data_IF_116676619307
#
_entry.id   IF_116676619307
#
_cell.length_a   1.000
_cell.length_b   1.000
_cell.length_c   1.000
_cell.angle_alpha   90.00
_cell.angle_beta   90.00
_cell.angle_gamma   90.00
#
_symmetry.space_group_name_H-M   'P 1'
#
loop_
_entity.id
_entity.type
_entity.pdbx_description
1 polymer ?
#
# COMPACT_ATOMS: atom_id res chain seq x y z
N UNK A 1 -15.12 -11.92 -32.74
CA UNK A 1 -14.19 -10.76 -31.94
C UNK A 1 -14.67 -9.88 -31.29
N UNK A 2 -15.32 -8.98 -32.01
CA UNK A 2 -15.94 -7.62 -31.71
C UNK A 2 -17.18 -7.97 -30.42
N UNK A 3 -17.71 -8.86 -30.13
CA UNK A 3 -18.50 -9.40 -29.50
C UNK A 3 -17.98 -9.27 -28.12
N UNK A 4 -16.73 -10.15 -27.59
CA UNK A 4 -16.43 -10.48 -27.04
C UNK A 4 -15.50 -9.27 -26.02
N UNK A 5 -15.11 -8.40 -27.05
CA UNK A 5 -14.52 -6.74 -26.60
C UNK A 5 -15.48 -6.43 -25.87
N UNK A 6 -16.44 -6.56 -26.18
CA UNK A 6 -17.50 -5.46 -25.93
C UNK A 6 -18.00 -6.30 -24.55
N UNK A 7 -18.13 -7.16 -24.69
CA UNK A 7 -18.82 -8.30 -23.36
C UNK A 7 -17.62 -8.03 -22.28
N UNK A 8 -16.50 -8.04 -22.56
CA UNK A 8 -15.24 -8.03 -21.41
C UNK A 8 -15.42 -6.35 -20.58
N UNK A 9 -15.20 -5.40 -21.70
CA UNK A 9 -15.40 -4.32 -21.31
C UNK A 9 -16.73 -3.66 -20.38
N UNK A 10 -17.89 -4.65 -21.35
CA UNK A 10 -18.89 -4.35 -20.71
C UNK A 10 -19.02 -4.24 -19.15
N UNK A 11 -18.31 -5.88 -19.13
CA UNK A 11 -17.79 -6.61 -17.39
C UNK A 11 -17.35 -5.61 -16.73
N UNK A 12 -16.30 -5.37 -17.08
CA UNK A 12 -15.22 -4.58 -15.99
C UNK A 12 -15.95 -3.29 -16.00
N UNK A 13 -17.07 -2.52 -16.97
CA UNK A 13 -17.51 -1.59 -16.13
C UNK A 13 -18.72 -1.65 -15.75
N UNK A 14 -19.66 -2.45 -15.57
CA UNK A 14 -20.44 -3.00 -14.59
C UNK A 14 -20.18 -3.54 -13.49
N UNK A 15 -18.47 -4.28 -13.09
CA UNK A 15 -18.04 -4.54 -11.55
C UNK A 15 -17.73 -2.95 -11.41
N UNK A 16 -17.10 -2.03 -11.72
CA UNK A 16 -16.66 -0.89 -11.50
C UNK A 16 -17.88 0.37 -10.62
N UNK A 17 -18.61 0.53 -11.85
CA UNK A 17 -19.86 1.29 -11.23
C UNK A 17 -21.05 0.81 -11.01
N UNK A 18 -21.39 -0.39 -10.71
CA UNK A 18 -22.77 -1.03 -10.42
C UNK A 18 -22.25 -2.09 -9.15
N UNK A 19 -21.12 -2.78 -8.91
CA UNK A 19 -20.38 -3.64 -7.97
C UNK A 19 -19.70 -3.23 -6.87
N UNK A 20 -18.97 -2.09 -7.04
CA UNK A 20 -17.89 -1.68 -6.45
C UNK A 20 -18.25 -0.73 -5.41
N UNK A 21 -19.47 -0.06 -6.09
CA UNK A 21 -19.52 1.46 -4.60
C UNK A 21 -20.77 0.75 -3.91
N UNK A 22 -20.99 -0.26 -3.71
CA UNK A 22 -21.59 -1.39 -2.78
C UNK A 22 -20.70 -2.00 -1.67
N UNK A 23 -19.50 -1.72 -1.76
CA UNK A 23 -18.47 -2.49 -1.04
C UNK A 23 -17.66 -1.64 -0.28
N UNK A 24 -17.39 -1.90 0.92
CA UNK A 24 -16.81 -0.73 1.76
C UNK A 24 -15.31 -1.11 1.57
N UNK A 25 -14.89 -2.58 0.92
CA UNK A 25 -13.47 -2.97 1.08
C UNK A 25 -13.19 -3.87 -0.46
N UNK A 26 -11.87 -4.14 -1.37
CA UNK A 26 -11.66 -5.05 -1.97
C UNK A 26 -12.56 -6.75 -1.67
N UNK A 27 -13.14 -6.96 -2.80
CA UNK A 27 -13.87 -8.43 -2.20
C UNK A 27 -13.22 -9.53 -3.92
N UNK A 28 -12.80 -11.29 -3.03
CA UNK A 28 -12.62 -11.48 -4.04
C UNK A 28 -13.77 -11.84 -4.99
N UNK A 29 -15.24 -11.53 -5.17
CA UNK A 29 -16.35 -11.30 -6.03
C UNK A 29 -15.53 -10.60 -7.11
N UNK A 30 -15.16 -9.71 -6.56
CA UNK A 30 -14.59 -8.84 -8.23
C UNK A 30 -13.81 -9.53 -9.34
N UNK A 31 -13.09 -10.51 -8.74
CA UNK A 31 -11.87 -11.49 -9.63
C UNK A 31 -12.58 -12.68 -10.41
N UNK A 32 -13.66 -13.47 -9.18
CA UNK A 32 -14.07 -14.45 -9.37
C UNK A 32 -15.33 -14.36 -10.14
N UNK A 33 -16.25 -13.52 -10.24
CA UNK A 33 -16.73 -12.85 -11.10
C UNK A 33 -16.83 -12.97 -12.57
N UNK A 34 -15.78 -12.43 -12.64
CA UNK A 34 -15.29 -12.25 -14.33
C UNK A 34 -15.47 -13.67 -14.74
N UNK A 35 -14.70 -14.47 -14.22
CA UNK A 35 -14.14 -15.83 -14.45
C UNK A 35 -15.12 -16.69 -14.58
N UNK A 36 -16.18 -16.53 -13.62
CA UNK A 36 -17.35 -17.33 -14.20
C UNK A 36 -18.21 -16.83 -15.62
N UNK A 37 -18.29 -16.12 -15.74
CA UNK A 37 -19.03 -15.64 -16.85
C UNK A 37 -18.26 -15.96 -18.02
N UNK A 38 -17.03 -16.31 -17.83
CA UNK A 38 -16.15 -17.10 -19.64
C UNK A 38 -17.47 -18.09 -19.67
N UNK A 39 -18.03 -18.94 -18.78
CA UNK A 39 -18.97 -20.12 -19.10
C UNK A 39 -19.94 -19.55 -20.35
N UNK A 40 -20.36 -18.06 -20.14
CA UNK A 40 -21.43 -17.83 -20.62
C UNK A 40 -20.70 -17.05 -22.20
N UNK A 41 -19.80 -17.24 -22.69
CA UNK A 41 -19.24 -16.66 -23.67
C UNK A 41 -19.51 -17.69 -24.52
N UNK A 42 -19.58 -19.34 -24.75
CA UNK A 42 -20.66 -20.14 -25.91
C UNK A 42 -21.98 -19.62 -25.90
N UNK A 43 -22.38 -19.71 -24.83
CA UNK A 43 -24.19 -19.46 -25.06
C UNK A 43 -24.28 -18.22 -25.68
N UNK A 44 -23.63 -16.94 -25.14
CA UNK A 44 -24.35 -15.70 -25.69
C UNK A 44 -23.49 -15.78 -27.61
N UNK A 45 -21.83 -16.29 -27.37
CA UNK A 45 -21.93 -16.57 -29.21
C UNK A 45 -23.46 -17.16 -30.03
N UNK A 46 -24.20 -18.85 -29.40
CA UNK A 46 -24.55 -19.04 -30.26
C UNK A 46 -26.39 -18.56 -29.97
N UNK A 47 -26.43 -17.70 -29.11
CA UNK A 47 -28.14 -16.59 -29.63
C UNK A 47 -27.44 -15.36 -30.08
N UNK A 48 -26.59 -14.56 -30.22
CA UNK A 48 -26.15 -13.77 -31.02
C UNK A 48 -26.10 -13.45 -32.85
N UNK A 49 -24.87 -14.42 -32.66
CA UNK A 49 -24.34 -14.74 -33.93
C UNK A 49 -25.43 -16.08 -34.77
N UNK A 50 -26.00 -16.09 -36.09
CA UNK A 50 -26.06 -16.82 -36.65
C UNK A 50 -25.49 -18.41 -36.52
N UNK A 51 -26.65 -19.52 -36.53
CA UNK A 51 -25.77 -21.02 -36.32
C UNK A 51 -25.07 -21.16 -37.28
N UNK A 52 -25.13 -21.23 -38.60
CA UNK A 52 -24.48 -20.99 -40.17
C UNK A 52 -22.96 -20.71 -39.50
N UNK A 53 -22.88 -19.44 -39.08
CA UNK A 53 -21.51 -18.87 -38.81
C UNK A 53 -20.85 -19.63 -37.50
N UNK A 54 -21.53 -19.61 -36.46
CA UNK A 54 -21.06 -20.46 -35.08
C UNK A 54 -20.64 -22.10 -34.76
N UNK A 55 -21.27 -22.67 -35.22
CA UNK A 55 -21.05 -23.86 -36.16
C UNK A 55 -19.85 -24.28 -36.55
N UNK A 56 -19.29 -23.60 -37.24
CA UNK A 56 -17.99 -23.30 -38.21
C UNK A 56 -17.28 -22.97 -36.77
N UNK A 57 -16.82 -23.07 -35.49
CA UNK A 57 -16.18 -22.68 -34.47
C UNK A 57 -15.55 -23.89 -34.07
N UNK A 58 -14.21 -23.73 -34.20
CA UNK A 58 -13.40 -25.01 -33.47
C UNK A 58 -12.95 -24.42 -32.45
N UNK A 59 -12.56 -25.70 -31.60
CA UNK A 59 -12.11 -25.75 -30.44
C UNK A 59 -11.17 -24.12 -29.26
N UNK A 60 -9.99 -24.26 -31.30
CA UNK A 60 -9.40 -23.14 -31.12
C UNK A 60 -9.89 -21.78 -30.98
N UNK A 61 -10.94 -21.40 -31.87
CA UNK A 61 -11.84 -20.21 -31.61
C UNK A 61 -12.64 -19.85 -30.34
N UNK A 62 -13.01 -21.09 -29.94
CA UNK A 62 -13.66 -20.65 -28.67
C UNK A 62 -12.40 -20.40 -27.57
N UNK A 63 -11.53 -20.92 -27.71
CA UNK A 63 -10.19 -20.84 -26.84
C UNK A 63 -9.51 -19.33 -27.14
N UNK A 64 -9.64 -18.82 -28.09
CA UNK A 64 -9.20 -17.08 -28.49
C UNK A 64 -10.90 -16.31 -28.23
N UNK A 65 -12.04 -17.04 -28.36
CA UNK A 65 -12.59 -15.77 -27.63
C UNK A 65 -13.01 -15.62 -25.89
N UNK A 66 -12.63 -17.15 -25.29
CA UNK A 66 -12.06 -16.84 -23.91
C UNK A 66 -11.00 -16.00 -23.71
N UNK A 67 -9.85 -16.34 -24.46
CA UNK A 67 -8.67 -15.56 -23.98
C UNK A 67 -8.91 -14.20 -24.39
N UNK A 68 -9.29 -13.71 -25.35
CA UNK A 68 -9.72 -11.91 -25.39
C UNK A 68 -10.87 -11.78 -24.95
N UNK A 69 -11.95 -12.38 -24.55
CA UNK A 69 -12.37 -11.95 -23.07
C UNK A 69 -11.79 -11.67 -21.74
N UNK A 70 -10.88 -12.43 -21.58
CA UNK A 70 -9.95 -12.27 -20.32
C UNK A 70 -9.19 -10.63 -20.42
N UNK A 71 -8.31 -11.05 -21.60
CA UNK A 71 -7.62 -10.01 -21.70
C UNK A 71 -8.48 -8.65 -21.86
N UNK A 72 -9.19 -8.78 -22.53
CA UNK A 72 -10.38 -7.53 -22.69
C UNK A 72 -11.00 -7.06 -21.34
N UNK A 73 -11.13 -7.19 -20.57
CA UNK A 73 -11.90 -7.51 -18.91
C UNK A 73 -10.56 -7.20 -18.53
N UNK A 74 -9.55 -7.59 -18.29
CA UNK A 74 -8.26 -7.28 -17.08
C UNK A 74 -7.45 -5.71 -17.73
N UNK A 75 -7.97 -5.52 -19.27
CA UNK A 75 -7.69 -4.43 -19.57
C UNK A 75 -8.33 -3.07 -19.14
N UNK A 76 -9.69 -3.65 -19.48
CA UNK A 76 -10.33 -1.94 -19.01
C UNK A 76 -10.95 -2.35 -17.55
N UNK A 77 -10.59 -3.12 -16.69
CA UNK A 77 -10.25 -3.16 -15.30
C UNK A 77 -9.39 -2.69 -14.72
N UNK A 78 -8.31 -2.55 -15.16
CA UNK A 78 -6.97 -1.59 -15.05
C UNK A 78 -7.35 -0.35 -15.41
N UNK A 79 -7.55 -0.09 -16.20
CA UNK A 79 -7.65 1.14 -17.20
C UNK A 79 -8.93 2.26 -15.61
N UNK A 80 -9.96 1.44 -15.46
CA UNK A 80 -11.28 1.71 -14.54
C UNK A 80 -11.28 1.55 -13.34
N UNK A 81 -10.10 0.77 -12.77
CA UNK A 81 -10.08 1.39 -11.19
C UNK A 81 -8.51 1.77 -11.06
N UNK A 82 -8.17 2.94 -11.78
CA UNK A 82 -6.53 3.65 -11.42
C UNK A 82 -6.90 5.16 -12.16
N UNK A 83 -6.35 5.92 -11.33
CA UNK A 83 -6.46 7.27 -11.40
C UNK A 83 -6.13 7.95 -13.24
N UNK A 84 -7.23 8.89 -13.56
CA UNK A 84 -7.91 9.74 -12.71
C UNK A 84 -9.49 9.08 -12.35
N UNK A 85 -9.99 7.72 -12.72
CA UNK A 85 -11.27 6.93 -12.84
C UNK A 85 -11.43 6.64 -11.69
N UNK A 86 -10.50 5.71 -10.95
CA UNK A 86 -10.36 5.30 -9.61
C UNK A 86 -9.61 5.45 -8.53
N UNK A 87 -9.55 5.34 -7.70
CA UNK A 87 -8.65 5.72 -6.49
C UNK A 87 -8.63 4.38 -5.48
N UNK A 88 -8.11 3.03 -5.94
CA UNK A 88 -8.41 2.05 -4.97
C UNK A 88 -7.22 1.00 -4.12
N UNK A 89 -6.30 2.34 -4.31
CA UNK A 89 -4.59 1.97 -4.27
C UNK A 89 -4.38 1.98 -2.49
N UNK A 90 -4.36 1.60 -1.22
CA UNK A 90 -4.50 1.95 -0.33
C UNK A 90 -2.76 3.24 -0.37
N UNK A 91 -2.26 3.56 0.60
CA UNK A 91 -1.49 4.59 1.27
C UNK A 91 0.12 3.70 1.53
N UNK A 92 0.69 3.55 1.39
CA UNK A 92 2.13 2.95 1.64
C UNK A 92 3.09 3.89 2.22
N UNK A 93 3.78 3.14 3.13
CA UNK A 93 5.24 3.93 3.28
C UNK A 93 6.19 3.11 2.51
N UNK A 94 7.21 4.04 2.21
CA UNK A 94 8.15 4.08 1.27
C UNK A 94 9.56 3.29 1.94
N UNK A 95 9.40 2.11 1.81
CA UNK A 95 10.60 1.53 2.85
C UNK A 95 10.19 0.84 4.35
N UNK A 96 9.56 1.72 4.60
CA UNK A 96 8.90 1.47 6.06
C UNK A 96 9.69 2.81 7.02
N UNK A 97 10.09 2.55 8.61
CA UNK A 97 10.70 3.53 9.02
C UNK A 97 12.21 3.60 8.93
N UNK A 98 12.33 4.61 9.23
CA UNK A 98 13.92 4.36 9.74
C UNK A 98 14.69 5.00 11.01
N UNK A 99 15.69 5.37 11.12
CA UNK A 99 16.31 5.99 12.22
C UNK A 99 17.55 6.58 12.08
N UNK A 100 17.58 7.94 12.52
CA UNK A 100 19.16 9.15 12.16
C UNK A 100 20.17 8.25 12.84
N UNK A 101 21.04 8.03 12.26
CA UNK A 101 22.36 7.84 13.05
C UNK A 101 23.50 8.74 13.85
N UNK A 102 22.95 8.60 15.45
CA UNK A 102 23.18 9.40 16.39
C UNK A 102 23.99 8.65 17.31
N UNK A 103 24.73 9.46 17.92
CA UNK A 103 25.87 9.10 19.00
C UNK A 103 25.32 8.27 19.98
N UNK A 104 26.48 6.63 19.85
CA UNK A 104 26.30 5.67 20.53
C UNK A 104 25.40 4.54 19.83
N UNK A 105 25.23 4.93 19.07
CA UNK A 105 24.31 3.97 17.90
C UNK A 105 26.00 3.11 17.32
N UNK A 106 25.88 1.50 17.42
CA UNK A 106 27.06 1.40 16.92
C UNK A 106 26.71 0.00 15.89
N UNK A 107 26.01 -0.06 15.76
CA UNK A 107 25.09 -1.30 14.40
C UNK A 107 23.47 -0.73 14.36
N UNK A 108 23.31 -0.67 13.02
CA UNK A 108 21.58 -1.23 13.04
C UNK A 108 21.12 -2.51 12.39
N UNK A 109 20.11 -3.14 11.96
CA UNK A 109 19.70 -3.64 11.40
C UNK A 109 18.22 -3.65 11.07
N UNK A 110 17.54 -3.73 10.11
CA UNK A 110 16.31 -4.14 9.53
C UNK A 110 15.57 -5.46 9.08
N UNK A 111 14.60 -5.86 9.85
CA UNK A 111 14.14 -7.50 9.21
C UNK A 111 12.61 -7.54 9.75
N UNK A 112 11.74 -7.57 8.45
CA UNK A 112 10.14 -8.05 8.94
C UNK A 112 9.91 -7.59 9.75
N UNK A 113 10.00 -5.64 9.73
CA UNK A 113 9.21 -4.77 10.35
C UNK A 113 9.81 -4.74 11.68
N UNK A 114 10.84 -4.99 12.37
CA UNK A 114 11.87 -5.33 13.66
C UNK A 114 13.01 -4.12 13.22
N UNK A 115 13.15 -3.13 13.39
CA UNK A 115 14.66 -2.34 13.63
C UNK A 115 15.49 -2.52 15.03
N UNK A 116 16.48 -3.51 15.01
CA UNK A 116 17.09 -3.69 15.85
C UNK A 116 18.34 -2.37 16.03
N UNK A 117 18.49 -1.62 17.39
CA UNK A 117 19.61 -0.61 17.35
C UNK A 117 20.68 -1.39 18.55
N UNK A 118 22.07 -1.62 18.02
CA UNK A 118 22.53 -1.84 18.84
C UNK A 118 23.62 -0.60 19.49
N UNK A 119 23.95 -0.67 20.99
CA UNK A 119 24.34 0.26 21.66
C UNK A 119 26.04 0.01 22.26
N UNK A 120 26.92 0.84 22.24
CA UNK A 120 27.95 1.44 23.03
C UNK A 120 27.62 1.77 24.32
N UNK A 121 26.72 2.24 24.85
CA UNK A 121 26.02 3.35 26.23
C UNK A 121 24.76 2.73 26.63
N UNK A 122 24.26 3.21 27.95
CA UNK A 122 23.15 2.95 28.61
C UNK A 122 21.91 3.25 27.66
N UNK A 123 21.47 4.35 27.32
CA UNK A 123 20.82 5.17 26.70
C UNK A 123 20.89 5.75 24.95
N UNK A 124 20.43 5.85 24.32
CA UNK A 124 20.19 6.40 22.96
C UNK A 124 18.95 7.55 22.93
N UNK A 125 19.31 8.69 22.04
CA UNK A 125 18.09 9.52 21.67
C UNK A 125 18.35 9.18 19.77
N UNK A 126 16.98 9.09 19.71
CA UNK A 126 16.42 8.26 19.10
C UNK A 126 15.06 9.25 17.87
N UNK A 127 16.03 9.54 16.56
CA UNK A 127 15.03 10.48 15.87
C UNK A 127 14.45 9.03 14.87
N UNK A 128 12.96 8.87 14.63
CA UNK A 128 12.95 8.26 13.74
C UNK A 128 12.01 9.01 12.48
N UNK A 129 12.13 8.40 11.20
CA UNK A 129 11.42 9.06 9.79
C UNK A 129 10.66 7.62 9.24
N UNK A 130 9.65 8.45 8.76
CA UNK A 130 9.26 7.29 7.29
C UNK A 130 8.67 8.37 6.51
N UNK A 131 8.65 7.55 4.84
CA UNK A 131 7.70 8.57 4.13
C UNK A 131 6.58 7.96 3.80
N UNK A 132 6.05 8.96 3.55
CA UNK A 132 3.90 8.68 3.32
C UNK A 132 4.21 8.42 1.76
N UNK A 133 3.63 7.59 1.05
CA UNK A 133 3.58 7.44 -0.39
C UNK A 133 2.18 7.07 -0.74
N UNK A 134 1.71 7.51 -1.10
CA UNK A 134 0.09 8.00 -2.41
C UNK A 134 0.18 7.79 -3.88
N UNK A 135 -0.54 7.04 -4.65
CA UNK A 135 -0.44 7.06 -5.71
C UNK A 135 -1.25 8.49 -6.63
N UNK A 136 -2.33 9.20 -5.92
CA UNK A 136 -2.76 9.94 -5.88
C UNK A 136 -2.10 11.30 -5.58
N UNK A 137 -2.40 11.89 -4.05
CA UNK A 137 -2.07 12.52 -3.49
C UNK A 137 -1.36 12.08 -1.56
N UNK A 138 -0.53 12.12 -1.43
CA UNK A 138 0.27 11.66 0.07
C UNK A 138 -0.15 12.95 0.55
N UNK A 139 -0.03 13.86 0.09
CA UNK A 139 -0.62 15.36 1.35
C UNK A 139 -1.64 15.33 2.23
N UNK A 140 -2.54 14.55 1.23
CA UNK A 140 -4.02 14.36 1.80
C UNK A 140 -4.49 13.00 2.93
N UNK A 141 -3.27 11.98 3.11
CA UNK A 141 -3.26 10.93 3.75
C UNK A 141 -3.51 11.22 5.06
N UNK A 142 -4.47 10.43 5.67
CA UNK A 142 -4.59 10.99 7.05
C UNK A 142 -4.10 9.78 7.50
N UNK A 143 -3.52 10.59 8.69
CA UNK A 143 -1.98 9.54 9.51
C UNK A 143 -2.37 9.68 10.94
N UNK A 144 -2.64 8.99 11.57
CA UNK A 144 -2.73 8.37 13.11
C UNK A 144 -1.34 7.20 13.64
N UNK A 145 -0.65 7.70 14.47
CA UNK A 145 0.60 7.21 14.51
C UNK A 145 0.90 7.42 16.54
N UNK A 146 1.03 6.75 16.97
CA UNK A 146 1.98 6.57 18.10
C UNK A 146 3.19 5.43 18.60
N UNK A 147 3.68 5.76 19.72
CA UNK A 147 4.60 4.79 20.73
C UNK A 147 3.92 4.15 21.35
N UNK A 148 4.81 2.87 21.62
CA UNK A 148 3.95 2.46 22.98
C UNK A 148 5.40 1.75 23.65
N UNK A 149 5.25 1.27 25.08
CA UNK A 149 6.35 0.55 25.09
C UNK A 149 5.45 -0.20 26.45
N UNK A 150 6.42 -1.97 26.39
CA UNK A 150 5.29 -2.67 27.43
C UNK A 150 3.77 -2.42 27.23
N UNK A 151 3.71 -2.44 25.90
CA UNK A 151 1.36 -1.81 25.69
C UNK A 151 0.96 -0.67 26.53
N UNK A 152 1.81 -0.21 26.80
CA UNK A 152 1.51 1.02 27.39
C UNK A 152 1.56 2.66 26.11
N UNK A 153 1.22 3.29 25.78
CA UNK A 153 1.04 4.38 25.14
C UNK A 153 2.41 5.57 25.66
N UNK A 154 3.25 6.30 24.98
CA UNK A 154 4.43 6.52 25.17
C UNK A 154 3.98 8.15 24.98
N UNK A 155 3.46 7.82 23.39
CA UNK A 155 3.90 9.43 22.69
C UNK A 155 2.52 8.98 21.66
N UNK A 156 1.84 9.98 21.01
CA UNK A 156 0.99 10.45 20.37
C UNK A 156 1.62 11.28 19.11
N UNK A 157 2.50 10.36 17.92
CA UNK A 157 3.80 10.92 17.19
C UNK A 157 2.51 11.83 16.30
N UNK A 158 1.34 11.28 15.45
CA UNK A 158 0.89 11.93 14.19
C UNK A 158 -0.75 11.53 14.28
N UNK A 159 -1.52 12.90 14.59
CA UNK A 159 -2.59 12.95 14.58
C UNK A 159 -3.53 13.77 13.61
N UNK A 160 -3.62 13.65 12.09
CA UNK A 160 -3.97 14.66 11.23
C UNK A 160 -3.52 13.84 9.62
N UNK A 161 -3.86 14.90 8.76
CA UNK A 161 -2.85 15.10 7.43
C UNK A 161 -1.86 15.30 7.49
N UNK A 162 -0.93 14.19 6.12
CA UNK A 162 0.49 14.49 6.13
C UNK A 162 1.20 15.50 5.69
N UNK A 163 0.60 16.53 5.20
CA UNK A 163 0.80 17.59 4.93
C UNK A 163 0.58 18.97 6.30
N UNK A 164 -0.51 18.11 7.13
CA UNK A 164 -0.38 19.42 8.56
C UNK A 164 0.52 19.08 9.25
N UNK A 165 1.69 18.23 9.51
CA UNK A 165 3.21 17.88 10.37
C UNK A 165 4.10 18.66 9.49
N UNK A 166 3.90 20.18 9.52
CA UNK A 166 4.84 20.80 9.16
C UNK A 166 5.96 20.84 9.60
N UNK A 167 6.03 20.72 11.19
CA UNK A 167 7.34 20.22 11.91
C UNK A 167 8.13 19.44 11.79
N UNK A 168 7.59 18.37 11.37
CA UNK A 168 8.37 17.03 11.25
C UNK A 168 8.18 16.48 10.04
N UNK A 169 7.98 17.69 9.16
CA UNK A 169 8.35 17.66 7.57
C UNK A 169 10.16 18.34 7.50
N UNK A 170 9.34 19.33 8.25
CA UNK A 170 11.23 20.37 8.19
C UNK A 170 12.35 19.20 9.19
N UNK A 171 12.07 18.27 9.94
CA UNK A 171 12.69 17.57 10.47
C UNK A 171 13.07 17.18 9.94
N UNK A 172 12.36 15.88 8.91
CA UNK A 172 12.48 14.85 7.91
C UNK A 172 13.78 15.95 6.93
N UNK A 173 13.82 16.53 6.57
CA UNK A 173 14.37 17.34 5.62
C UNK A 173 15.57 17.69 6.33
N UNK A 174 16.18 17.72 7.13
CA UNK A 174 16.89 18.41 8.07
C UNK A 174 17.69 17.30 8.37
N UNK A 175 17.75 16.02 8.20
CA UNK A 175 18.40 14.96 8.68
C UNK A 175 18.94 14.27 7.08
N UNK A 176 20.41 13.76 7.45
CA UNK A 176 21.16 13.39 5.78
C UNK A 176 21.84 12.39 6.20
N UNK A 177 21.69 11.56 7.72
CA UNK A 177 22.13 10.56 8.05
C UNK A 177 21.97 9.29 8.26
N UNK A 178 19.96 9.16 7.67
CA UNK A 178 19.82 7.76 7.74
C UNK A 178 19.86 6.72 7.52
N UNK A 179 20.45 5.90 8.95
CA UNK A 179 21.05 4.16 8.77
C UNK A 179 20.77 3.82 7.90
N UNK A 180 19.46 4.11 6.97
CA UNK A 180 19.27 2.55 5.90
C UNK A 180 19.18 3.66 4.33
N UNK A 181 20.10 4.65 4.66
CA UNK A 181 20.92 5.56 3.36
C UNK A 181 19.40 6.20 2.76
N UNK A 182 19.45 5.56 1.17
CA UNK A 182 18.18 5.96 0.35
C UNK A 182 17.20 5.53 0.47
N UNK A 183 17.01 4.48 0.97
CA UNK A 183 15.44 2.74 1.19
C UNK A 183 14.25 3.91 1.66
N UNK A 184 14.28 4.63 2.42
CA UNK A 184 13.29 5.72 2.61
C UNK A 184 13.19 6.76 2.40
N UNK A 185 13.86 7.33 1.17
CA UNK A 185 14.65 8.15 0.79
C UNK A 185 12.87 8.46 0.12
N UNK A 186 11.63 10.18 0.34
CA UNK A 186 10.70 10.13 -0.81
C UNK A 186 11.44 9.98 -1.80
N UNK A 187 10.30 10.05 -2.71
CA UNK A 187 9.96 10.31 -4.14
C UNK A 187 9.70 11.72 -4.50
N UNK A 188 9.38 12.40 -5.51
CA UNK A 188 9.14 14.05 -5.84
C UNK A 188 7.61 13.99 -5.15
N UNK A 189 7.09 12.84 -4.99
CA UNK A 189 5.13 12.79 -4.28
C UNK A 189 5.25 12.61 -2.99
N UNK A 190 6.29 11.94 -2.48
CA UNK A 190 6.22 11.30 -1.16
C UNK A 190 6.15 12.49 0.03
N UNK A 191 6.07 12.28 1.08
CA UNK A 191 5.91 13.24 2.09
C UNK A 191 6.83 12.68 2.91
N UNK A 192 7.70 13.06 3.49
CA UNK A 192 8.76 12.81 4.58
C UNK A 192 8.36 13.36 6.28
N UNK A 193 8.23 12.40 7.04
CA UNK A 193 8.40 12.84 8.26
C UNK A 193 9.35 12.18 9.48
N UNK A 194 9.49 13.31 10.47
CA UNK A 194 10.36 12.72 11.62
C UNK A 194 9.76 13.04 13.09
N UNK A 195 9.92 12.01 14.05
CA UNK A 195 10.21 12.83 15.13
C UNK A 195 11.27 12.38 15.95
N UNK A 196 11.30 13.02 17.13
CA UNK A 196 12.30 13.29 18.10
C UNK A 196 11.50 12.31 18.92
N UNK A 197 12.17 10.83 19.24
CA UNK A 197 11.59 10.30 19.93
C UNK A 197 11.90 10.36 21.74
N UNK A 198 13.16 11.33 21.70
CA UNK A 198 14.06 11.66 22.83
C UNK A 198 15.19 10.39 23.20
N UNK A 199 15.00 10.55 24.52
CA UNK A 199 16.24 9.17 25.06
C UNK A 199 15.50 8.12 25.61
N UNK A 200 15.71 7.17 24.74
CA UNK A 200 15.34 5.49 24.77
C UNK A 200 16.19 4.74 25.67
N UNK A 201 15.49 4.02 26.86
CA UNK A 201 15.70 2.99 27.24
C UNK A 201 15.98 1.59 26.52
N UNK A 202 17.14 0.99 26.88
CA UNK A 202 17.26 -0.91 26.02
C UNK A 202 15.69 -1.75 25.99
N UNK A 203 15.16 -1.98 25.28
CA UNK A 203 13.86 -2.52 24.92
C UNK A 203 13.25 -2.85 24.08
N UNK A 204 12.04 -3.25 24.03
CA UNK A 204 11.13 -3.24 22.86
C UNK A 204 9.96 -2.10 22.51
N UNK A 205 9.93 -0.96 21.67
CA UNK A 205 8.81 -0.41 21.29
C UNK A 205 8.76 -0.63 20.31
N UNK A 206 7.10 -0.45 20.51
CA UNK A 206 6.16 -0.48 19.40
C UNK A 206 5.79 0.85 18.13
N UNK A 207 6.14 0.88 17.33
CA UNK A 207 5.11 1.65 16.37
C UNK A 207 3.81 1.53 15.57
N UNK A 208 2.79 1.94 15.83
CA UNK A 208 1.46 1.67 15.43
C UNK A 208 1.09 2.89 14.31
N UNK A 209 1.22 2.60 13.10
CA UNK A 209 0.47 3.65 12.32
C UNK A 209 -0.98 3.42 11.27
N UNK A 210 -1.98 4.06 11.45
CA UNK A 210 -2.42 3.99 10.33
C UNK A 210 -2.83 5.11 9.55
N UNK A 211 -3.23 4.71 7.99
CA UNK A 211 -3.10 5.78 7.21
C UNK A 211 -4.47 5.72 6.48
N UNK A 212 -5.48 6.63 6.49
CA UNK A 212 -6.54 5.92 5.40
C UNK A 212 -6.25 7.84 4.68
N UNK A 213 -7.16 7.13 3.58
CA UNK A 213 -7.33 7.99 2.19
C UNK A 213 -8.79 8.03 1.85
N UNK A 214 -9.20 9.08 1.14
CA UNK A 214 -10.48 9.11 0.50
C UNK A 214 -9.98 8.30 -1.03
N UNK A 215 -10.34 7.31 -1.33
CA UNK A 215 -10.24 7.06 -2.16
C UNK A 215 -11.56 6.48 -3.14
N UNK A 216 -11.60 5.87 -4.02
CA UNK A 216 -12.96 5.81 -4.79
C UNK A 216 -12.84 4.67 -5.45
N UNK A 217 -13.84 3.57 -5.35
CA UNK A 217 -15.24 4.05 -4.29
C UNK A 217 -15.65 3.65 -3.01
N UNK A 218 -14.33 3.27 -2.55
CA UNK A 218 -14.00 3.24 -0.92
C UNK A 218 -13.16 4.22 0.00
N UNK A 219 -12.79 4.26 1.15
CA UNK A 219 -11.77 4.69 1.80
C UNK A 219 -10.72 3.33 1.59
N UNK A 220 -9.52 4.04 1.20
CA UNK A 220 -8.39 3.02 1.40
C UNK A 220 -7.29 3.19 3.08
N UNK A 221 -7.41 2.19 3.70
CA UNK A 221 -6.47 1.74 4.90
C UNK A 221 -5.60 1.42 4.80
N UNK A 222 -4.55 1.77 5.49
CA UNK A 222 -3.43 0.51 5.87
C UNK A 222 -2.78 0.87 7.25
N UNK A 223 -2.93 -0.53 7.63
CA UNK A 223 -2.47 -0.94 9.33
C UNK A 223 -0.83 -1.14 9.46
N UNK A 224 0.25 -0.53 10.21
CA UNK A 224 1.23 -0.72 9.22
C UNK A 224 1.72 -0.83 11.40
N UNK A 225 2.59 -1.92 11.84
CA UNK A 225 3.18 -2.21 13.28
C UNK A 225 4.65 -2.16 12.93
N UNK A 226 5.43 -1.25 13.47
CA UNK A 226 7.17 -1.50 13.36
C UNK A 226 7.77 -1.75 15.14
N UNK A 227 8.41 -2.80 15.07
CA UNK A 227 8.88 -2.53 16.28
C UNK A 227 10.47 -1.83 16.37
N UNK A 228 10.67 -0.73 17.34
CA UNK A 228 12.21 -0.75 17.63
C UNK A 228 12.82 -1.61 18.40
N UNK A 229 13.83 -2.22 18.36
CA UNK A 229 14.34 -2.81 19.70
C UNK A 229 15.95 -2.44 19.91
N UNK A 230 15.90 -1.96 21.08
CA UNK A 230 17.08 -1.28 21.32
C UNK A 230 17.97 -2.38 22.48
N UNK A 231 19.04 -2.87 22.59
CA UNK A 231 19.97 -3.59 22.89
C UNK A 231 20.90 -3.19 22.93
N UNK A 232 22.07 -3.32 24.31
CA UNK A 232 23.21 -3.15 24.83
C UNK A 232 24.42 -3.99 23.76
N UNK A 233 25.02 -3.82 23.56
CA UNK A 233 26.48 -4.39 23.39
C UNK A 233 27.33 -5.09 24.30
N UNK A 234 26.80 -6.28 24.74
CA UNK A 234 28.09 -6.64 25.57
C UNK A 234 28.97 -6.84 25.43
N UNK A 235 30.27 -6.08 25.95
CA UNK A 235 31.48 -5.98 25.79
C UNK A 235 31.72 -7.02 26.50
N UNK A 236 31.85 -8.60 25.95
CA UNK A 236 33.09 -9.75 26.59
C UNK A 236 34.35 -9.06 27.14
N UNK A 237 34.45 -8.81 27.99
CA UNK A 237 35.74 -8.35 28.35
C UNK A 237 36.86 -10.13 28.76
#
# INVERSE_FOLDING_TARGET
MWLVIIYGASVALGIRYLLMPGMDEPSAILYLLPLLLCATIIPIHKIIIPSKYSELYTNGNWFRAIFLFVFTWLAFSFIVSNPPLADIAPPTLAGGIDIEQTEGIEETSWKNGVYTINLNQDTVDVVMGMAVRDNVDAESVNIIAAIYYRGEMIEELANGTAISHTEEMEMFDSINNWTRGDRVGPHGSDIGLAWDLGTLDPGEYTIEITMTEQGSPWVNTTELIYTISIAQTTVLA
#
